data_IF_871708420240
#
_entry.id   IF_871708420240
#
_cell.length_a   1.000
_cell.length_b   1.000
_cell.length_c   1.000
_cell.angle_alpha   90.00
_cell.angle_beta   90.00
_cell.angle_gamma   90.00
#
_symmetry.space_group_name_H-M   'P 1'
#
loop_
_entity.id
_entity.type
_entity.pdbx_description
1 polymer ?
#
# COMPACT_ATOMS: atom_id res chain seq x y z
N UNK A 1 -104.91 29.07 35.73
CA UNK A 1 -105.35 28.76 37.70
C UNK A 1 -105.29 29.84 38.29
N UNK A 2 -106.47 30.32 38.46
CA UNK A 2 -106.77 31.65 39.47
C UNK A 2 -106.52 31.43 41.06
N UNK A 3 -105.46 31.68 41.52
CA UNK A 3 -104.93 31.69 42.65
C UNK A 3 -105.69 33.12 43.64
N UNK A 4 -106.98 32.36 44.34
CA UNK A 4 -107.34 33.40 45.48
C UNK A 4 -106.13 34.39 46.30
N UNK A 5 -106.56 35.69 46.15
CA UNK A 5 -105.35 36.46 46.81
C UNK A 5 -105.28 36.75 48.35
N UNK A 6 -106.64 36.53 49.04
CA UNK A 6 -107.40 36.89 50.18
C UNK A 6 -108.56 35.78 50.62
N UNK A 7 -108.67 35.52 51.90
CA UNK A 7 -109.78 34.63 52.31
C UNK A 7 -110.91 35.34 51.95
N UNK A 8 -111.56 36.40 51.95
CA UNK A 8 -112.58 37.36 51.02
C UNK A 8 -112.27 37.00 49.85
N UNK A 9 -111.44 37.14 48.80
CA UNK A 9 -111.82 36.66 47.68
C UNK A 9 -112.30 35.23 47.69
N UNK A 10 -111.86 34.28 48.19
CA UNK A 10 -111.77 32.59 48.08
C UNK A 10 -113.71 32.71 48.84
N UNK A 11 -113.90 33.58 49.67
CA UNK A 11 -115.39 33.62 50.37
C UNK A 11 -116.46 34.07 48.97
N UNK A 12 -116.10 35.38 48.57
CA UNK A 12 -116.90 36.05 47.08
C UNK A 12 -116.67 35.69 46.35
N UNK A 13 -115.91 34.55 45.79
CA UNK A 13 -116.07 33.56 44.40
C UNK A 13 -116.38 32.50 44.64
N UNK A 14 -117.08 31.88 45.77
CA UNK A 14 -117.41 30.44 46.58
C UNK A 14 -118.38 30.63 47.21
N UNK A 15 -119.34 31.44 47.04
CA UNK A 15 -120.51 31.87 47.85
C UNK A 15 -121.42 30.61 47.79
N UNK A 16 -122.01 30.17 47.00
CA UNK A 16 -122.30 28.64 46.92
C UNK A 16 -122.14 27.99 47.77
N UNK A 17 -120.91 27.56 47.95
CA UNK A 17 -120.39 26.17 48.72
C UNK A 17 -120.22 27.56 50.25
N UNK A 18 -119.73 28.50 50.63
CA UNK A 18 -119.88 29.14 52.08
C UNK A 18 -121.31 29.44 52.56
N UNK A 19 -122.29 28.89 52.17
CA UNK A 19 -123.58 30.13 52.35
C UNK A 19 -123.93 29.32 53.91
N UNK A 20 -123.94 28.33 54.41
CA UNK A 20 -123.94 28.18 56.05
C UNK A 20 -122.69 28.74 56.42
N UNK A 21 -121.83 29.08 56.50
CA UNK A 21 -120.77 29.68 57.21
C UNK A 21 -120.73 31.00 57.76
N UNK A 22 -122.05 32.16 57.20
CA UNK A 22 -121.80 33.20 57.63
C UNK A 22 -122.54 33.38 58.88
N UNK A 23 -123.57 32.28 59.41
CA UNK A 23 -124.61 32.56 60.51
C UNK A 23 -123.35 31.93 61.88
N UNK A 24 -122.63 30.93 61.54
CA UNK A 24 -121.60 30.45 62.77
C UNK A 24 -120.80 30.81 63.07
N UNK A 25 -120.74 31.65 64.26
CA UNK A 25 -119.25 32.09 65.84
C UNK A 25 -118.17 31.66 65.17
N UNK A 26 -118.02 30.78 64.37
CA UNK A 26 -116.30 30.19 64.36
C UNK A 26 -116.04 30.56 62.92
N UNK A 27 -116.32 32.09 62.35
CA UNK A 27 -115.64 32.84 61.25
C UNK A 27 -114.21 32.57 61.81
N UNK A 28 -113.74 32.99 62.49
CA UNK A 28 -111.99 32.98 63.14
C UNK A 28 -111.46 32.20 63.06
N UNK A 29 -112.07 30.65 63.60
CA UNK A 29 -111.21 29.04 62.87
C UNK A 29 -111.19 29.24 61.54
N UNK A 30 -111.89 29.38 60.78
CA UNK A 30 -111.94 29.25 59.23
C UNK A 30 -110.92 29.89 59.12
N UNK A 31 -111.00 31.19 59.13
CA UNK A 31 -109.77 32.01 58.61
C UNK A 31 -108.28 31.40 59.14
N UNK A 32 -108.10 31.17 60.59
CA UNK A 32 -107.57 30.78 61.05
C UNK A 32 -106.79 29.46 60.07
N UNK A 33 -107.15 28.78 59.87
CA UNK A 33 -107.63 26.92 58.89
C UNK A 33 -106.48 28.03 57.90
N UNK A 34 -107.90 28.81 56.91
CA UNK A 34 -106.86 29.47 55.86
C UNK A 34 -105.51 29.72 55.99
N UNK A 35 -105.55 30.91 56.98
CA UNK A 35 -104.16 31.72 57.28
C UNK A 35 -102.93 30.55 57.52
N UNK A 36 -103.65 29.64 58.10
CA UNK A 36 -102.50 28.34 58.30
C UNK A 36 -102.00 27.68 56.96
N UNK A 37 -103.15 27.45 56.28
CA UNK A 37 -103.04 26.79 54.65
C UNK A 37 -102.02 27.77 53.96
N UNK A 38 -102.76 29.23 53.87
CA UNK A 38 -101.64 30.20 52.84
C UNK A 38 -100.74 30.42 53.73
N UNK A 39 -100.31 30.16 54.82
CA UNK A 39 -98.66 30.13 55.29
C UNK A 39 -97.98 28.56 54.77
N UNK A 40 -98.49 27.61 54.87
CA UNK A 40 -98.05 26.58 53.93
C UNK A 40 -98.01 26.46 52.89
N UNK A 41 -98.91 27.03 51.55
CA UNK A 41 -98.91 27.42 50.45
C UNK A 41 -97.17 28.32 50.12
N UNK A 42 -97.31 29.58 50.47
CA UNK A 42 -96.12 30.37 50.83
C UNK A 42 -94.99 29.34 51.28
N UNK A 43 -94.69 28.82 51.93
CA UNK A 43 -93.55 28.08 52.12
C UNK A 43 -93.68 27.20 51.34
N UNK A 44 -94.38 26.57 50.98
CA UNK A 44 -94.00 25.56 49.54
C UNK A 44 -93.94 26.51 48.32
N UNK A 45 -94.54 27.60 48.36
CA UNK A 45 -93.85 28.53 46.87
C UNK A 45 -92.16 28.68 47.01
N UNK A 46 -91.67 28.77 48.33
CA UNK A 46 -90.61 29.06 48.62
C UNK A 46 -89.84 28.12 48.43
N UNK A 47 -90.12 27.03 49.12
CA UNK A 47 -89.48 25.55 48.48
C UNK A 47 -89.39 25.23 47.28
N UNK A 48 -90.29 25.71 46.62
CA UNK A 48 -90.46 25.41 45.34
C UNK A 48 -89.50 26.16 44.27
N UNK A 49 -89.69 27.46 44.66
CA UNK A 49 -88.25 28.55 44.12
C UNK A 49 -87.43 28.19 44.25
N UNK A 50 -86.92 27.87 45.82
CA UNK A 50 -85.41 27.88 46.07
C UNK A 50 -85.52 26.44 44.85
N UNK A 51 -85.97 24.96 44.77
CA UNK A 51 -85.41 24.08 44.19
C UNK A 51 -85.47 24.30 42.77
N UNK A 52 -85.99 25.43 42.28
CA UNK A 52 -85.99 25.74 40.78
C UNK A 52 -84.74 26.22 40.60
N UNK A 53 -84.63 27.88 41.38
CA UNK A 53 -83.31 27.92 41.20
C UNK A 53 -81.46 27.12 41.68
N UNK A 54 -82.00 26.39 42.64
CA UNK A 54 -80.79 25.00 42.24
C UNK A 54 -80.83 24.53 41.56
N UNK A 55 -81.97 23.91 40.37
CA UNK A 55 -82.25 23.42 39.70
C UNK A 55 -81.78 23.72 38.13
N UNK A 56 -81.69 25.21 38.03
CA UNK A 56 -81.28 26.37 36.95
C UNK A 56 -79.60 26.52 37.03
N UNK A 57 -79.29 26.62 38.08
CA UNK A 57 -77.76 26.67 38.86
C UNK A 57 -77.06 25.21 38.34
N UNK A 58 -77.97 24.22 38.85
CA UNK A 58 -76.88 22.95 38.39
C UNK A 58 -77.37 22.42 36.76
N UNK A 59 -78.18 23.32 35.78
CA UNK A 59 -78.17 22.80 34.27
C UNK A 59 -77.36 24.01 33.96
N UNK A 60 -76.70 24.87 34.64
CA UNK A 60 -75.90 25.92 34.63
C UNK A 60 -74.21 25.17 34.59
N UNK A 61 -74.32 24.87 35.29
CA UNK A 61 -72.82 24.10 35.97
C UNK A 61 -72.49 22.96 35.04
N UNK A 62 -73.44 21.71 34.67
CA UNK A 62 -73.57 20.59 33.63
C UNK A 62 -73.28 21.01 32.58
N UNK A 63 -73.97 22.39 32.03
CA UNK A 63 -73.61 23.19 30.77
C UNK A 63 -72.28 23.11 30.60
N UNK A 64 -71.78 23.92 31.80
CA UNK A 64 -70.07 24.44 31.66
C UNK A 64 -69.64 23.35 31.71
N UNK A 65 -69.47 22.21 32.56
CA UNK A 65 -69.01 21.15 32.44
C UNK A 65 -68.93 20.25 30.93
N UNK A 66 -69.92 20.08 30.54
CA UNK A 66 -69.90 19.58 29.06
C UNK A 66 -69.71 20.22 27.95
N UNK A 67 -69.17 21.69 28.02
CA UNK A 67 -68.03 22.65 27.58
C UNK A 67 -66.79 22.43 27.30
N UNK A 68 -66.35 22.67 28.82
CA UNK A 68 -65.16 22.24 28.89
C UNK A 68 -64.56 20.79 28.76
N UNK A 69 -65.71 19.49 29.08
CA UNK A 69 -65.20 18.70 28.13
C UNK A 69 -65.28 18.05 26.79
N UNK A 70 -65.68 18.66 25.83
CA UNK A 70 -66.03 19.07 24.76
C UNK A 70 -64.46 19.35 24.15
N UNK A 71 -63.85 20.98 24.75
CA UNK A 71 -62.82 21.66 24.71
C UNK A 71 -61.83 20.40 25.02
N UNK A 72 -61.59 19.93 25.78
CA UNK A 72 -60.78 18.38 26.64
C UNK A 72 -60.72 17.72 25.47
N UNK A 73 -61.94 17.06 25.26
CA UNK A 73 -62.01 16.04 24.07
C UNK A 73 -61.57 16.55 22.76
N UNK A 74 -61.78 17.70 22.28
CA UNK A 74 -60.93 17.97 20.79
C UNK A 74 -59.44 18.32 21.09
N UNK A 75 -59.24 18.90 22.70
CA UNK A 75 -57.87 18.99 22.00
C UNK A 75 -56.75 17.82 22.45
N UNK A 76 -57.23 16.52 23.52
CA UNK A 76 -57.08 15.15 23.30
C UNK A 76 -56.73 14.70 22.03
N UNK A 77 -57.89 14.89 21.03
CA UNK A 77 -57.73 14.47 19.70
C UNK A 77 -56.62 15.15 18.49
N UNK A 78 -56.51 16.28 19.12
CA UNK A 78 -55.36 17.42 18.36
C UNK A 78 -54.54 16.55 18.47
N UNK A 79 -53.88 16.52 20.02
CA UNK A 79 -52.95 16.05 20.69
C UNK A 79 -52.49 14.74 20.13
N UNK A 80 -53.37 13.84 19.68
CA UNK A 80 -53.29 12.38 19.14
C UNK A 80 -52.60 12.46 17.94
N UNK A 81 -53.44 13.20 16.80
CA UNK A 81 -53.31 13.87 15.50
C UNK A 81 -51.52 14.01 15.50
N UNK A 82 -51.07 14.93 16.33
CA UNK A 82 -49.45 15.69 15.89
C UNK A 82 -49.03 14.21 16.38
N UNK A 83 -49.07 13.44 17.60
CA UNK A 83 -48.55 12.62 18.07
C UNK A 83 -48.81 11.21 16.66
N UNK A 84 -49.41 11.05 16.43
CA UNK A 84 -49.57 10.23 14.96
C UNK A 84 -48.87 10.66 13.92
N UNK A 85 -48.84 12.26 13.40
CA UNK A 85 -47.89 12.41 12.73
C UNK A 85 -46.53 12.67 13.10
N UNK A 86 -45.96 12.87 14.02
CA UNK A 86 -44.48 12.46 14.68
C UNK A 86 -44.38 11.44 14.62
N UNK A 87 -44.98 10.67 14.73
CA UNK A 87 -44.61 8.65 14.83
C UNK A 87 -44.39 8.00 13.28
N UNK A 88 -44.84 8.87 12.78
CA UNK A 88 -44.85 8.49 11.09
C UNK A 88 -43.79 9.00 10.56
N UNK A 89 -43.30 10.31 10.84
CA UNK A 89 -42.41 10.94 10.88
C UNK A 89 -41.24 10.27 10.74
N UNK A 90 -41.15 9.79 12.19
CA UNK A 90 -39.53 9.08 12.65
C UNK A 90 -39.90 7.99 11.92
N UNK A 91 -40.45 7.40 11.54
CA UNK A 91 -40.70 6.36 10.51
C UNK A 91 -39.72 5.94 9.52
N UNK A 92 -40.37 6.75 9.05
CA UNK A 92 -39.59 7.16 7.23
C UNK A 92 -38.42 7.79 8.18
N UNK A 93 -38.14 8.80 8.66
CA UNK A 93 -36.49 8.90 9.23
C UNK A 93 -35.73 7.45 9.46
N UNK A 94 -36.30 7.02 10.19
CA UNK A 94 -35.81 5.48 10.49
C UNK A 94 -35.52 4.82 9.76
N UNK A 95 -36.74 4.69 7.99
CA UNK A 95 -36.68 3.54 7.37
C UNK A 95 -35.22 4.57 6.32
N UNK A 96 -35.09 5.81 5.93
CA UNK A 96 -33.99 6.49 5.63
C UNK A 96 -32.90 6.39 5.84
N UNK A 97 -32.38 6.12 7.18
CA UNK A 97 -31.73 6.19 7.77
C UNK A 97 -30.77 4.94 7.68
N UNK A 98 -31.91 3.41 7.83
CA UNK A 98 -31.76 2.34 7.35
C UNK A 98 -31.32 1.94 5.86
N UNK A 99 -32.07 2.49 5.19
CA UNK A 99 -31.38 2.15 3.47
C UNK A 99 -30.00 3.25 3.62
N UNK A 100 -29.73 4.36 3.90
CA UNK A 100 -28.40 4.53 4.12
C UNK A 100 -27.34 3.90 4.99
N UNK A 101 -27.70 3.27 5.94
CA UNK A 101 -26.53 2.01 6.95
C UNK A 101 -26.47 1.44 5.87
N UNK A 102 -27.22 0.45 4.79
CA UNK A 102 -26.59 -0.76 4.15
C UNK A 102 -26.12 -0.29 2.93
N UNK A 103 -26.54 1.06 2.36
CA UNK A 103 -25.50 1.31 1.14
C UNK A 103 -24.24 1.51 1.77
N UNK A 104 -23.64 1.99 3.07
CA UNK A 104 -22.25 2.41 3.73
C UNK A 104 -21.65 1.06 3.91
N UNK A 105 -22.71 0.21 4.14
CA UNK A 105 -21.81 -1.26 4.46
C UNK A 105 -21.35 -2.05 3.57
N UNK A 106 -22.14 -1.83 2.31
CA UNK A 106 -21.92 -2.20 0.97
C UNK A 106 -20.55 -1.69 0.69
N UNK A 107 -20.02 0.25 0.35
CA UNK A 107 -19.18 0.38 0.16
C UNK A 107 -18.35 0.28 0.95
N UNK A 108 -18.13 -0.18 2.34
CA UNK A 108 -17.15 -0.34 3.07
C UNK A 108 -16.75 -1.96 2.87
N UNK A 109 -17.65 -2.78 2.27
CA UNK A 109 -17.08 -3.87 1.78
C UNK A 109 -16.49 -3.90 1.09
N UNK A 110 -16.67 -3.27 -0.11
CA UNK A 110 -16.22 -3.07 -1.57
C UNK A 110 -14.73 -2.65 -1.03
N UNK A 111 -14.86 -1.62 -0.78
CA UNK A 111 -13.47 -0.64 -0.06
C UNK A 111 -12.18 -1.81 0.45
N UNK A 112 -12.99 -1.95 1.36
CA UNK A 112 -11.96 -3.37 2.24
C UNK A 112 -11.17 -4.62 1.40
N UNK A 113 -12.32 -5.26 0.06
CA UNK A 113 -12.05 -6.21 -0.97
C UNK A 113 -10.62 -5.07 -1.66
N UNK A 114 -10.86 -3.79 -2.21
CA UNK A 114 -9.49 -3.02 -3.13
C UNK A 114 -8.12 -2.67 -1.94
N UNK A 115 -8.61 -2.50 -1.00
CA UNK A 115 -7.63 -2.37 0.47
C UNK A 115 -6.28 -3.74 0.20
N UNK A 116 -7.40 -5.01 0.50
CA UNK A 116 -6.69 -5.97 0.40
C UNK A 116 -6.32 -6.80 -1.13
N UNK A 117 -6.78 -6.34 -2.13
CA UNK A 117 -6.02 -6.64 -3.57
C UNK A 117 -5.17 -5.64 -3.65
N UNK A 118 -4.82 -4.20 -2.93
CA UNK A 118 -3.69 -3.44 -3.28
C UNK A 118 -2.65 -4.28 -2.11
N UNK A 119 -2.97 -4.35 -0.98
CA UNK A 119 -1.70 -5.33 -0.02
C UNK A 119 -0.76 -6.14 -0.82
N UNK A 120 -1.93 -7.28 -1.68
CA UNK A 120 -1.61 -8.01 -2.14
C UNK A 120 -0.29 -7.87 -3.24
N UNK A 121 -0.82 -6.97 -4.15
CA UNK A 121 0.12 -5.79 -4.95
C UNK A 121 1.36 -5.79 -4.62
N UNK A 122 1.16 -4.46 -3.19
CA UNK A 122 2.36 -4.34 -2.67
C UNK A 122 3.35 -5.53 -2.37
N UNK A 123 2.99 -6.55 -2.00
CA UNK A 123 3.59 -7.65 -1.57
C UNK A 123 4.79 -8.47 -2.65
N UNK A 124 3.68 -8.19 -3.44
CA UNK A 124 4.14 -8.87 -4.75
C UNK A 124 5.79 -7.81 -5.37
N UNK A 125 5.16 -6.85 -5.65
CA UNK A 125 6.16 -5.61 -6.15
C UNK A 125 7.47 -5.36 -5.01
N UNK A 126 6.83 -5.86 -3.69
CA UNK A 126 8.53 -5.75 -2.93
C UNK A 126 8.92 -7.08 -2.92
N UNK A 127 8.51 -8.59 -3.25
CA UNK A 127 9.29 -9.71 -3.64
C UNK A 127 10.19 -9.02 -4.70
N UNK A 128 9.37 -8.69 -5.90
CA UNK A 128 10.33 -8.66 -7.19
C UNK A 128 11.02 -7.58 -6.97
N UNK A 129 11.12 -6.83 -6.41
CA UNK A 129 12.05 -5.38 -5.83
C UNK A 129 13.59 -6.27 -5.19
N UNK A 130 13.15 -6.82 -3.97
CA UNK A 130 14.39 -7.67 -3.48
C UNK A 130 14.62 -8.59 -4.45
N UNK A 131 14.59 -9.34 -5.83
CA UNK A 131 15.05 -10.21 -6.70
C UNK A 131 15.58 -9.53 -7.62
N UNK A 132 15.29 -8.10 -7.80
CA UNK A 132 16.04 -7.08 -8.87
C UNK A 132 17.23 -6.72 -7.75
N UNK A 133 17.02 -6.27 -6.61
CA UNK A 133 18.82 -6.10 -5.73
C UNK A 133 19.73 -6.99 -5.75
N UNK A 134 19.27 -8.40 -5.36
CA UNK A 134 20.01 -9.80 -5.64
C UNK A 134 20.64 -9.54 -6.90
N UNK A 135 19.99 -9.46 -7.84
CA UNK A 135 20.16 -9.54 -9.40
C UNK A 135 21.72 -8.44 -9.51
N UNK A 136 21.24 -7.57 -9.34
CA UNK A 136 21.55 -6.27 -9.61
C UNK A 136 23.17 -6.54 -8.42
N UNK A 137 23.50 -7.29 -7.22
CA UNK A 137 24.66 -7.35 -6.45
C UNK A 137 25.38 -8.58 -6.99
N UNK A 138 25.06 -9.22 -7.81
CA UNK A 138 25.47 -10.59 -8.44
C UNK A 138 25.97 -9.85 -9.90
N UNK A 139 25.56 -8.92 -10.34
CA UNK A 139 25.75 -8.19 -11.50
C UNK A 139 27.20 -7.31 -11.39
N UNK A 140 26.86 -6.23 -10.32
CA UNK A 140 28.24 -5.44 -9.82
C UNK A 140 29.40 -6.83 -9.62
N UNK A 141 29.42 -7.88 -8.90
CA UNK A 141 30.84 -8.91 -8.63
C UNK A 141 30.72 -9.60 -9.46
N UNK A 142 30.22 -9.71 -10.36
CA UNK A 142 30.55 -9.95 -11.60
C UNK A 142 31.30 -9.08 -12.96
N UNK A 143 30.87 -7.81 -12.43
CA UNK A 143 31.54 -6.80 -13.78
C UNK A 143 33.20 -6.71 -13.07
N UNK A 144 33.08 -6.62 -11.31
CA UNK A 144 34.77 -6.45 -10.62
C UNK A 144 35.12 -7.67 -10.83
N UNK A 145 34.86 -9.40 -10.94
CA UNK A 145 35.93 -10.01 -11.50
C UNK A 145 36.33 -10.37 -12.77
N UNK A 146 35.30 -9.70 -14.38
CA UNK A 146 36.04 -9.38 -15.12
C UNK A 146 36.77 -8.28 -15.16
N UNK A 147 36.46 -6.89 -14.86
CA UNK A 147 37.60 -6.17 -14.43
C UNK A 147 39.09 -6.34 -13.94
N UNK A 148 39.03 -7.60 -13.14
CA UNK A 148 40.19 -7.94 -12.65
C UNK A 148 40.49 -9.22 -13.44
N UNK A 149 39.87 -9.97 -14.24
CA UNK A 149 40.40 -10.66 -15.65
C UNK A 149 41.09 -9.85 -16.43
N UNK A 150 40.43 -8.83 -17.09
CA UNK A 150 40.85 -8.06 -18.17
C UNK A 150 42.40 -7.60 -17.64
N UNK A 151 42.25 -6.78 -16.24
CA UNK A 151 43.64 -6.10 -15.93
C UNK A 151 44.70 -7.45 -15.60
N UNK A 152 44.71 -8.69 -15.81
CA UNK A 152 45.74 -9.53 -15.86
C UNK A 152 45.74 -9.71 -16.82
N UNK A 153 44.94 -10.08 -17.91
CA UNK A 153 44.86 -10.37 -19.32
C UNK A 153 46.19 -9.22 -19.93
N UNK A 154 45.84 -8.16 -19.87
CA UNK A 154 46.44 -7.01 -19.88
C UNK A 154 47.98 -6.54 -19.48
N UNK A 155 47.92 -7.15 -18.26
CA UNK A 155 49.45 -7.66 -17.84
C UNK A 155 50.05 -8.51 -18.11
N UNK A 156 49.55 -10.32 -18.32
CA UNK A 156 50.10 -10.69 -19.28
C UNK A 156 50.56 -10.89 -20.60
N UNK A 157 49.72 -10.17 -21.35
CA UNK A 157 50.04 -9.58 -22.75
C UNK A 157 51.15 -8.69 -22.97
N UNK A 158 51.83 -7.58 -21.72
CA UNK A 158 52.90 -7.13 -21.49
C UNK A 158 54.15 -7.79 -21.20
N UNK A 159 53.91 -8.59 -20.16
CA UNK A 159 55.04 -9.74 -20.14
C UNK A 159 55.30 -10.09 -21.52
N UNK A 160 54.22 -10.79 -22.04
CA UNK A 160 54.82 -11.35 -23.45
C UNK A 160 55.17 -10.67 -24.64
N UNK A 161 54.66 -9.73 -24.99
CA UNK A 161 55.68 -8.93 -25.21
C UNK A 161 57.46 -8.03 -25.21
N UNK A 162 57.43 -8.07 -23.82
CA UNK A 162 59.03 -7.79 -23.36
C UNK A 162 59.74 -9.11 -23.71
N UNK A 163 59.42 -10.38 -23.41
CA UNK A 163 59.83 -11.68 -23.35
C UNK A 163 60.26 -11.64 -24.81
N UNK A 164 58.84 -11.28 -25.99
CA UNK A 164 59.32 -11.36 -27.44
C UNK A 164 60.51 -10.76 -27.95
N UNK A 165 60.32 -9.25 -27.46
CA UNK A 165 61.63 -8.78 -27.82
C UNK A 165 63.02 -8.83 -27.04
N UNK A 166 63.27 -9.37 -26.25
CA UNK A 166 64.38 -10.08 -25.55
C UNK A 166 64.90 -11.27 -26.37
N UNK A 167 63.67 -12.15 -26.78
CA UNK A 167 63.94 -13.36 -27.40
C UNK A 167 64.51 -12.92 -29.04
N UNK A 168 63.95 -11.65 -29.51
CA UNK A 168 63.68 -11.34 -30.79
C UNK A 168 65.83 -11.00 -31.05
N UNK A 169 65.99 -9.50 -29.64
CA UNK A 169 67.55 -9.06 -29.39
C UNK A 169 68.64 -10.76 -29.38
N UNK A 170 68.36 -11.51 -28.77
CA UNK A 170 68.95 -12.83 -28.46
C UNK A 170 68.95 -13.67 -30.30
N UNK A 171 68.16 -13.74 -30.56
CA UNK A 171 68.30 -14.40 -32.08
C UNK A 171 69.00 -13.37 -33.10
N UNK A 172 69.30 -11.78 -32.94
CA UNK A 172 70.30 -11.15 -33.47
C UNK A 172 71.69 -11.45 -33.32
N UNK A 173 71.52 -11.48 -31.90
CA UNK A 173 72.85 -12.04 -31.39
C UNK A 173 73.27 -13.10 -31.65
N UNK A 174 72.70 -14.07 -31.87
CA UNK A 174 73.16 -15.70 -31.76
C UNK A 174 73.19 -15.41 -33.37
N UNK A 175 72.86 -14.82 -34.39
CA UNK A 175 73.08 -14.57 -35.43
C UNK A 175 73.77 -13.93 -35.98
N UNK A 176 74.59 -13.03 -35.57
CA UNK A 176 75.94 -12.16 -35.28
C UNK A 176 76.86 -13.29 -34.88
N UNK A 177 76.38 -13.81 -34.04
CA UNK A 177 77.80 -14.84 -33.51
C UNK A 177 78.06 -15.75 -34.75
N UNK A 178 76.70 -16.60 -35.72
CA UNK A 178 77.02 -17.53 -36.44
C UNK A 178 78.01 -17.07 -37.41
N UNK A 179 77.59 -16.20 -38.23
CA UNK A 179 78.27 -15.00 -38.96
C UNK A 179 80.06 -14.67 -38.57
N UNK A 180 80.08 -14.51 -37.94
CA UNK A 180 81.64 -14.49 -36.47
C UNK A 180 82.25 -15.73 -36.93
N UNK A 181 81.54 -16.79 -36.46
CA UNK A 181 82.06 -18.23 -36.60
C UNK A 181 82.38 -18.44 -37.68
N UNK A 182 81.31 -18.11 -38.87
CA UNK A 182 81.42 -18.98 -40.31
C UNK A 182 82.47 -18.21 -40.91
N UNK A 183 82.96 -16.66 -40.64
CA UNK A 183 83.93 -16.34 -41.16
C UNK A 183 85.37 -16.77 -40.66
N UNK A 184 85.61 -16.66 -39.40
CA UNK A 184 86.87 -17.79 -38.85
C UNK A 184 86.87 -19.58 -39.44
N UNK A 185 85.72 -19.84 -39.62
CA UNK A 185 86.19 -21.61 -39.98
C UNK A 185 86.88 -20.87 -41.70
N UNK A 186 85.98 -20.20 -42.70
CA UNK A 186 86.88 -19.44 -43.98
C UNK A 186 87.87 -19.63 -43.61
N UNK A 187 88.32 -18.48 -42.50
CA UNK A 187 89.84 -18.23 -42.69
C UNK A 187 90.95 -18.71 -42.63
N UNK A 188 89.97 -20.36 -41.30
CA UNK A 188 91.62 -21.48 -40.90
C UNK A 188 91.13 -22.57 -42.24
N UNK A 189 89.90 -22.72 -42.76
CA UNK A 189 90.21 -23.04 -43.63
C UNK A 189 91.19 -22.85 -44.92
N UNK A 190 91.07 -21.50 -45.35
CA UNK A 190 92.63 -21.08 -46.71
C UNK A 190 93.69 -20.85 -45.82
N UNK A 191 94.22 -20.77 -44.10
CA UNK A 191 95.15 -20.72 -43.88
C UNK A 191 95.42 -22.67 -43.55
N UNK A 192 94.95 -23.75 -43.57
CA UNK A 192 94.76 -24.61 -43.98
C UNK A 192 95.37 -25.42 -45.03
N UNK A 193 94.87 -24.69 -46.06
CA UNK A 193 94.93 -24.70 -47.87
C UNK A 193 96.49 -24.36 -47.64
N UNK A 194 96.96 -23.37 -47.48
CA UNK A 194 98.27 -22.48 -47.50
C UNK A 194 99.30 -23.57 -46.63
N UNK A 195 99.01 -24.13 -45.56
CA UNK A 195 100.25 -24.81 -44.75
C UNK A 195 99.82 -26.34 -45.38
N UNK A 196 99.05 -26.74 -46.35
CA UNK A 196 99.39 -27.81 -46.89
C UNK A 196 100.19 -27.83 -48.47
N UNK A 197 100.40 -26.35 -49.28
CA UNK A 197 100.58 -26.57 -50.09
C UNK A 197 102.52 -26.28 -49.77
N UNK A 198 102.62 -25.59 -48.92
CA UNK A 198 103.76 -25.28 -48.11
C UNK A 198 104.36 -26.53 -47.39
N UNK A 199 103.76 -27.31 -47.02
CA UNK A 199 104.37 -28.98 -46.86
C UNK A 199 104.32 -29.90 -47.75
N UNK A 200 103.80 -29.61 -49.15
CA UNK A 200 104.02 -30.60 -50.38
C UNK A 200 105.47 -29.64 -50.82
N UNK A 201 105.49 -28.56 -50.93
CA UNK A 201 106.63 -28.07 -51.54
C UNK A 201 107.93 -28.50 -50.55
N UNK A 202 107.84 -28.30 -49.39
CA UNK A 202 108.94 -28.94 -48.54
C UNK A 202 109.59 -30.21 -49.01
N UNK A 203 108.38 -31.06 -49.15
CA UNK A 203 108.50 -32.45 -49.16
C UNK A 203 109.34 -32.60 -51.09
N UNK A 204 108.68 -32.13 -51.60
CA UNK A 204 109.50 -31.54 -52.78
C UNK A 204 110.75 -31.10 -52.75
N UNK A 205 111.30 -30.25 -52.30
CA UNK A 205 112.71 -29.69 -51.89
C UNK A 205 113.27 -30.69 -50.94
N UNK A 206 112.69 -31.62 -49.93
CA UNK A 206 113.68 -32.34 -49.80
C UNK A 206 113.90 -33.91 -50.31
N UNK A 207 112.91 -34.27 -50.99
CA UNK A 207 113.34 -34.92 -52.23
C UNK A 207 114.47 -34.51 -53.31
N UNK A 208 114.34 -33.79 -53.55
CA UNK A 208 115.61 -32.69 -54.50
C UNK A 208 117.11 -33.03 -53.62
N UNK A 209 117.01 -32.64 -52.22
CA UNK A 209 118.03 -32.69 -51.36
C UNK A 209 118.55 -34.09 -51.77
N UNK A 210 117.23 -35.12 -51.05
CA UNK A 210 118.06 -36.43 -51.21
C UNK A 210 118.83 -37.11 -52.43
N UNK A 211 117.86 -36.54 -53.74
CA UNK A 211 118.47 -36.97 -54.86
C UNK A 211 119.73 -35.99 -54.92
N UNK A 212 119.98 -34.96 -54.70
CA UNK A 212 121.51 -34.40 -55.08
C UNK A 212 122.42 -34.77 -53.72
N UNK A 213 122.25 -35.31 -52.96
CA UNK A 213 122.92 -36.00 -51.45
C UNK A 213 123.13 -37.30 -52.72
N UNK A 214 122.29 -37.59 -53.12
CA UNK A 214 122.75 -39.05 -53.80
C UNK A 214 123.64 -38.84 -54.97
N UNK A 215 123.47 -37.66 -56.07
CA UNK A 215 124.69 -37.98 -56.65
C UNK A 215 125.67 -37.54 -56.19
N UNK A 216 125.81 -36.04 -55.40
CA UNK A 216 127.27 -35.81 -54.78
C UNK A 216 128.17 -37.51 -54.06
N UNK A 217 127.42 -38.14 -53.66
CA UNK A 217 128.10 -39.10 -52.61
C UNK A 217 128.36 -40.36 -53.94
N UNK A 218 127.62 -40.36 -55.27
CA UNK A 218 128.31 -41.23 -55.94
C UNK A 218 129.21 -40.29 -57.44
N UNK A 219 129.40 -39.19 -56.93
CA UNK A 219 130.48 -38.23 -57.35
C UNK A 219 132.38 -38.45 -56.69
N UNK A 220 131.53 -38.43 -55.62
CA UNK A 220 132.81 -38.64 -54.08
C UNK A 220 132.89 -40.02 -54.19
N UNK A 221 132.49 -40.70 -54.89
CA UNK A 221 132.79 -42.48 -55.00
C UNK A 221 133.44 -42.34 -55.95
N UNK A 222 133.43 -41.79 -57.26
CA UNK A 222 133.95 -41.97 -58.23
C UNK A 222 135.50 -41.25 -58.48
N UNK A 223 135.71 -39.61 -57.96
CA UNK A 223 136.38 -38.94 -57.81
C UNK A 223 137.29 -40.02 -56.85
N UNK A 224 137.08 -40.25 -56.10
CA UNK A 224 137.52 -41.45 -54.82
C UNK A 224 138.65 -42.54 -55.51
N UNK A 225 137.60 -43.19 -56.55
CA UNK A 225 138.37 -44.21 -57.26
C UNK A 225 139.45 -43.67 -58.41
N UNK A 226 139.20 -42.30 -58.86
CA UNK A 226 139.75 -41.30 -59.89
C UNK A 226 141.04 -41.26 -59.01
N UNK A 227 141.44 -40.67 -57.96
CA UNK A 227 141.89 -40.78 -57.12
C UNK A 227 142.83 -42.08 -56.46
N UNK A 228 142.57 -43.25 -55.93
CA UNK A 228 143.05 -43.89 -56.17
C UNK A 228 144.20 -44.79 -57.19
N UNK A 229 143.24 -44.33 -58.30
CA UNK A 229 144.29 -44.85 -59.42
C UNK A 229 145.18 -43.91 -60.11
N UNK A 230 145.38 -42.77 -59.68
CA UNK A 230 146.19 -41.99 -59.94
C UNK A 230 147.32 -42.24 -59.10
N UNK A 231 147.14 -42.10 -57.47
CA UNK A 231 147.67 -42.37 -56.23
C UNK A 231 148.54 -43.95 -56.66
N UNK A 232 148.36 -44.28 -57.59
CA UNK A 232 149.44 -45.81 -57.78
C UNK A 232 149.23 -46.70 -56.96
N UNK A 233 147.78 -47.16 -56.52
CA UNK A 233 147.56 -48.82 -56.15
C UNK A 233 147.12 -49.53 -57.90
#
# INVERSE_FOLDING_TARGET
MAYYKTFDDLLKNNKGLFKLFWKSQNNGLLKAIWEARQGEIDILKDQIKFLKDKGSLQEAEIGEKNTMMNLMSKKIESEKANFEAALESHKAEVNALNVRRESLLYQLSYDEKEIEARDLKISLLESELEKMKSYASVMEKTLAMKDAEDQKQHSDQYALEENLTISHETLIELNNQREALASQVSRLESELSELKSQYKESQAVTRQFKELNFKMSNELYKLNHEVERLNGF
#
